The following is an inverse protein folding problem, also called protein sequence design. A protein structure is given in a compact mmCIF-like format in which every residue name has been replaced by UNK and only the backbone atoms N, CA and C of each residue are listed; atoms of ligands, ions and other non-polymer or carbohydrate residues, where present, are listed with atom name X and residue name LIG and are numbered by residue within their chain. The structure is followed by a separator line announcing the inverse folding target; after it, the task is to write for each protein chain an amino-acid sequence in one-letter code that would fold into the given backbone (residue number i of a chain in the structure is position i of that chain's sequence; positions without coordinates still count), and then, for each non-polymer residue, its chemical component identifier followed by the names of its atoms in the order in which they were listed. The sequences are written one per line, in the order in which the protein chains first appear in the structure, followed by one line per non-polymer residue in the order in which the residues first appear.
data_IF_372813786385
#
_entry.id   IF_372813786385
#
_cell.length_a   1.000
_cell.length_b   1.000
_cell.length_c   1.000
_cell.angle_alpha   90.00
_cell.angle_beta   90.00
_cell.angle_gamma   90.00
#
_symmetry.space_group_name_H-M   'P 1'
#
loop_
_entity.id
_entity.type
_entity.pdbx_description
1 polymer ?
#
# COMPACT_ATOMS: atom_id res chain seq x y z
N UNK A 1 3.37 -35.50 -5.25
CA UNK A 1 2.53 -34.54 -4.83
C UNK A 1 3.34 -32.87 -4.79
N UNK A 2 3.13 -31.76 -5.93
CA UNK A 2 4.32 -30.79 -5.54
C UNK A 2 3.63 -29.99 -5.60
N UNK A 3 3.91 -29.14 -3.96
CA UNK A 3 3.54 -28.11 -3.26
C UNK A 3 4.84 -27.19 -3.22
N UNK A 4 5.63 -26.79 -4.13
CA UNK A 4 6.11 -25.41 -4.08
C UNK A 4 4.99 -24.19 -3.35
N UNK A 5 5.06 -23.81 -1.98
CA UNK A 5 4.82 -22.98 -1.24
C UNK A 5 5.33 -21.87 -2.08
N UNK A 6 5.05 -21.16 -3.05
CA UNK A 6 5.62 -19.83 -3.87
C UNK A 6 6.05 -18.91 -2.39
N UNK A 7 7.17 -18.78 -2.48
CA UNK A 7 7.59 -17.96 -1.56
C UNK A 7 7.03 -16.44 -1.59
N UNK A 8 6.12 -16.42 -0.54
CA UNK A 8 4.94 -14.81 -0.53
C UNK A 8 6.43 -14.33 -0.16
N UNK A 9 7.08 -13.36 -1.41
CA UNK A 9 7.75 -11.79 -1.33
C UNK A 9 6.42 -10.82 -0.98
N UNK A 10 6.38 -11.26 0.38
CA UNK A 10 5.57 -9.78 1.16
C UNK A 10 6.95 -8.45 0.70
N UNK A 11 6.78 -7.65 -0.39
CA UNK A 11 7.88 -6.89 -0.40
C UNK A 11 6.45 -5.70 0.97
N UNK A 12 7.43 -5.30 1.41
CA UNK A 12 6.40 -4.60 2.48
C UNK A 12 6.64 -2.93 2.34
N UNK A 13 6.43 -2.59 1.11
CA UNK A 13 6.20 -1.28 0.70
C UNK A 13 5.27 -0.71 1.41
N UNK A 14 5.68 0.25 2.52
CA UNK A 14 5.36 1.22 3.37
C UNK A 14 5.21 2.39 2.38
N UNK A 15 4.60 2.88 2.57
CA UNK A 15 4.32 4.25 2.25
C UNK A 15 3.42 5.29 2.86
N UNK A 16 3.62 6.78 2.56
CA UNK A 16 2.48 7.59 3.47
C UNK A 16 2.13 8.62 3.18
N UNK A 17 0.87 8.78 3.52
CA UNK A 17 -0.13 10.01 2.73
C UNK A 17 0.22 11.69 3.73
N UNK A 18 0.92 12.25 2.79
CA UNK A 18 1.34 13.76 3.94
C UNK A 18 -0.49 14.46 2.99
N UNK A 19 -1.33 14.03 2.65
CA UNK A 19 -2.25 14.91 1.87
C UNK A 19 -3.06 15.78 3.45
N UNK A 20 -3.33 16.86 3.19
CA UNK A 20 -3.61 18.09 4.52
C UNK A 20 -5.09 17.36 5.24
N UNK A 21 -6.04 16.07 4.26
CA UNK A 21 -7.16 15.97 4.89
C UNK A 21 -6.57 14.50 6.06
N UNK A 22 -5.43 14.06 5.82
CA UNK A 22 -5.48 12.84 6.40
C UNK A 22 -4.04 12.16 6.80
N UNK A 23 -2.93 13.33 6.76
CA UNK A 23 -1.39 13.17 7.04
C UNK A 23 -1.49 13.13 9.06
N UNK A 24 -0.28 12.53 9.43
CA UNK A 24 0.38 11.54 8.31
C UNK A 24 -0.08 10.46 8.60
N UNK A 25 -0.74 9.51 7.41
CA UNK A 25 -0.83 8.14 7.72
C UNK A 25 -0.47 7.31 6.66
N UNK A 26 0.10 6.04 6.97
CA UNK A 26 0.54 5.04 6.76
C UNK A 26 0.15 4.19 6.16
N UNK A 27 0.52 3.52 4.68
CA UNK A 27 -0.08 2.36 4.13
C UNK A 27 1.08 1.26 3.55
N UNK A 28 0.33 0.07 4.16
CA UNK A 28 1.00 -1.03 3.16
C UNK A 28 0.52 -0.81 1.71
N UNK A 29 1.22 -1.09 0.53
CA UNK A 29 0.91 -1.05 -0.35
C UNK A 29 1.32 -2.36 -1.28
N UNK A 30 0.55 -3.14 -1.92
CA UNK A 30 0.66 -4.73 -2.39
C UNK A 30 0.00 -3.94 -3.82
N UNK A 31 0.74 -4.44 -4.86
CA UNK A 31 0.06 -5.34 -5.96
C UNK A 31 -0.49 -6.15 -6.41
N UNK A 32 -1.81 -6.58 -6.37
CA UNK A 32 -2.62 -7.40 -6.91
C UNK A 32 -2.93 -7.70 -8.12
N UNK A 33 -2.71 -6.82 -8.77
CA UNK A 33 -2.74 -7.23 -10.53
C UNK A 33 -2.41 -6.40 -11.21
N UNK A 34 -1.85 -5.93 -12.85
CA UNK A 34 -1.75 -4.59 -13.50
C UNK A 34 -2.85 -3.75 -13.16
N UNK A 35 -2.60 -2.61 -12.74
CA UNK A 35 -3.76 -1.81 -12.67
C UNK A 35 -4.63 -1.86 -11.33
N UNK A 36 -4.28 -2.47 -10.33
CA UNK A 36 -4.72 -2.96 -9.04
C UNK A 36 -4.05 -2.79 -7.77
N UNK A 37 -4.55 -2.36 -6.57
CA UNK A 37 -3.76 -2.10 -5.61
C UNK A 37 -4.32 -2.22 -4.76
N UNK A 38 -4.08 -3.06 -3.30
CA UNK A 38 -4.67 -3.44 -2.47
C UNK A 38 -3.80 -2.67 -1.08
N UNK A 39 -4.00 -1.60 -0.57
CA UNK A 39 -3.92 -1.26 0.52
C UNK A 39 -4.90 -1.07 1.75
N UNK A 40 -3.18 -1.62 2.89
CA UNK A 40 -4.20 -1.68 4.10
C UNK A 40 -3.27 -0.20 4.86
N UNK A 41 -4.43 0.07 5.51
CA UNK A 41 -4.04 0.94 7.02
C UNK A 41 -2.89 0.34 7.94
N UNK A 42 -1.58 0.98 8.03
CA UNK A 42 -0.44 0.35 9.24
C UNK A 42 -1.58 0.34 10.67
N UNK A 43 -2.24 1.12 10.90
CA UNK A 43 -2.18 1.12 12.28
C UNK A 43 -4.05 0.62 12.39
N UNK A 44 -4.24 0.16 11.52
CA UNK A 44 -6.05 -0.13 11.05
C UNK A 44 -5.93 -1.56 10.08
N UNK A 45 -7.32 -2.29 10.94
CA UNK A 45 -7.92 -3.58 10.11
C UNK A 45 -8.07 -3.31 8.66
N UNK A 46 -8.22 -2.38 8.38
CA UNK A 46 -9.67 -2.03 6.73
C UNK A 46 -8.49 -2.12 5.76
N UNK A 47 -9.13 -2.86 4.77
CA UNK A 47 -8.34 -2.82 2.87
C UNK A 47 -9.24 -2.08 2.35
N UNK A 48 -8.37 -1.50 1.26
CA UNK A 48 -8.70 -0.44 0.49
C UNK A 48 -8.59 -1.35 -1.02
N UNK A 49 -9.40 -1.78 -1.71
CA UNK A 49 -8.54 -2.22 -3.37
C UNK A 49 -8.86 -1.05 -4.33
N UNK A 50 -7.82 -0.53 -5.24
CA UNK A 50 -8.00 0.48 -5.97
C UNK A 50 -7.63 0.35 -7.14
N UNK A 51 -8.42 0.59 -8.12
CA UNK A 51 -7.93 0.40 -9.83
C UNK A 51 -7.12 1.80 -10.26
N UNK A 52 -6.00 1.69 -10.63
CA UNK A 52 -4.90 2.70 -11.13
C UNK A 52 -3.68 2.12 -11.56
N UNK A 53 -3.25 3.03 -12.54
CA UNK A 53 -1.94 3.41 -12.68
C UNK A 53 -0.66 3.00 -11.79
N UNK A 54 -1.14 3.76 -10.77
CA UNK A 54 -0.14 3.81 -8.93
C UNK A 54 -0.90 3.84 -8.00
N UNK A 55 -0.78 3.58 -6.81
CA UNK A 55 -1.21 3.42 -5.46
C UNK A 55 -1.62 5.25 -5.18
N UNK A 56 -3.00 5.53 -4.70
CA UNK A 56 -3.24 6.94 -3.90
C UNK A 56 -3.70 6.81 -2.59
N UNK A 57 -3.76 7.45 -1.94
CA UNK A 57 -4.60 7.81 -0.20
C UNK A 57 -5.42 7.47 -0.16
N UNK A 58 -6.45 5.99 -0.01
CA UNK A 58 -7.84 5.61 -0.29
C UNK A 58 -9.23 7.00 0.24
N UNK A 59 -8.40 7.91 1.43
CA UNK A 59 -9.22 8.32 2.32
C UNK A 59 -9.20 10.21 1.06
N UNK A 60 -8.23 10.45 1.06
CA UNK A 60 -8.36 11.76 0.41
C UNK A 60 -7.75 11.63 -1.31
N UNK A 61 -7.32 10.91 -1.89
CA UNK A 61 -6.87 10.53 -3.20
C UNK A 61 -5.59 11.28 -3.16
N UNK A 62 -4.80 11.68 -2.15
CA UNK A 62 -3.54 12.17 -2.12
C UNK A 62 -1.95 11.30 -2.41
N UNK A 63 -1.32 11.42 -3.23
CA UNK A 63 -0.26 10.95 -3.43
C UNK A 63 0.12 9.97 -2.15
N UNK A 64 1.15 8.77 -2.62
CA UNK A 64 1.36 8.44 -1.25
C UNK A 64 2.89 7.89 -1.81
N UNK A 65 3.82 8.63 -0.95
CA UNK A 65 5.47 8.79 -1.19
C UNK A 65 6.08 7.28 0.02
N UNK A 66 7.03 6.80 -0.51
CA UNK A 66 7.59 5.82 0.68
C UNK A 66 7.95 6.48 1.73
N UNK A 67 8.22 5.32 2.44
CA UNK A 67 8.40 6.08 3.36
C UNK A 67 9.88 5.70 3.53
N UNK A 68 10.92 6.99 3.49
CA UNK A 68 12.28 6.43 3.55
C UNK A 68 13.13 6.23 4.68
N UNK A 69 14.20 5.27 4.70
CA UNK A 69 14.78 5.06 5.86
C UNK A 69 15.13 5.41 6.27
N UNK A 70 15.06 6.04 7.79
CA UNK A 70 15.62 6.97 8.53
C UNK A 70 16.91 6.55 8.54
N UNK A 71 17.81 7.64 8.06
CA UNK A 71 19.39 7.08 8.35
C UNK A 71 20.12 7.54 9.11
#
# INVERSE_FOLDING_TARGET
MTGKIGTSSISRDIRVCYGPRCAPRSWRVEREAEGLWLLQESEGSTVYTLAGSSPVCPRCGGELYPLEPEG
#
